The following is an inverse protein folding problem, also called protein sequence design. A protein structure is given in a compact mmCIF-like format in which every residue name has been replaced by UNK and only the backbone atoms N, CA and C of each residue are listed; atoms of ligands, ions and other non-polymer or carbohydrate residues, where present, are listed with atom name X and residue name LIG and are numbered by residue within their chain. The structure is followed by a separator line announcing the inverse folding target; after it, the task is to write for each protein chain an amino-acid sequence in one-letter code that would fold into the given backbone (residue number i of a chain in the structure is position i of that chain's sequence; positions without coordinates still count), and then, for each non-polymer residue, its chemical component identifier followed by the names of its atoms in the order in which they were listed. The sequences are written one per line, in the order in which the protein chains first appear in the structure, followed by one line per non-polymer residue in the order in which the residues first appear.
data_IF_914268068007
#
_entry.id   IF_914268068007
#
_cell.length_a   1.000
_cell.length_b   1.000
_cell.length_c   1.000
_cell.angle_alpha   90.00
_cell.angle_beta   90.00
_cell.angle_gamma   90.00
#
_symmetry.space_group_name_H-M   'P 1'
#
loop_
_entity.id
_entity.type
_entity.pdbx_description
1 polymer ?
#
# COMPACT_ATOMS: atom_id res chain seq x y z
N UNK A 1 -4.38 -34.24 14.32
CA UNK A 1 -4.16 -33.82 12.92
C UNK A 1 -3.41 -32.48 13.17
N UNK A 2 -2.27 -32.29 12.77
CA UNK A 2 -1.26 -31.32 12.95
C UNK A 2 -2.19 -29.87 13.13
N UNK A 3 -1.41 -29.30 14.19
CA UNK A 3 -1.63 -27.66 14.82
C UNK A 3 -1.18 -26.34 13.97
N UNK A 4 -1.00 -27.03 12.45
CA UNK A 4 0.03 -26.01 11.74
C UNK A 4 -0.47 -26.28 10.17
N UNK A 5 -0.24 -25.17 9.04
CA UNK A 5 -0.70 -25.20 7.91
C UNK A 5 0.55 -26.13 7.63
N UNK A 6 0.13 -27.34 6.47
CA UNK A 6 1.36 -27.73 5.94
C UNK A 6 2.12 -27.03 4.64
N UNK A 7 2.80 -25.89 5.14
CA UNK A 7 3.58 -24.65 4.35
C UNK A 7 4.74 -25.44 4.00
N UNK A 8 5.43 -26.17 2.96
CA UNK A 8 6.60 -26.47 2.78
C UNK A 8 7.64 -25.23 2.73
N UNK A 9 8.29 -25.06 3.70
CA UNK A 9 9.90 -23.91 4.10
C UNK A 9 10.52 -24.00 2.64
N UNK A 10 11.14 -23.04 2.03
CA UNK A 10 12.06 -23.47 1.18
C UNK A 10 12.97 -22.42 1.72
N UNK A 11 14.17 -22.02 0.97
CA UNK A 11 15.73 -21.39 1.46
C UNK A 11 15.75 -20.50 0.46
N UNK A 12 16.12 -19.47 0.55
CA UNK A 12 17.53 -18.56 0.14
C UNK A 12 18.63 -18.60 0.25
N UNK A 13 19.23 -18.72 -0.80
CA UNK A 13 21.09 -18.97 0.04
C UNK A 13 21.90 -17.53 -0.70
N UNK A 14 22.15 -17.25 -0.42
CA UNK A 14 22.88 -15.84 -0.51
C UNK A 14 24.38 -15.78 0.09
N UNK A 15 24.97 -15.97 -0.42
CA UNK A 15 26.61 -16.16 0.05
C UNK A 15 27.17 -17.15 1.24
N UNK A 16 26.74 -18.31 0.88
CA UNK A 16 26.90 -19.24 1.70
C UNK A 16 25.89 -19.27 2.79
N UNK A 17 25.26 -18.23 2.98
CA UNK A 17 24.13 -18.60 4.41
C UNK A 17 22.68 -19.15 3.83
N UNK A 18 21.48 -19.64 4.48
CA UNK A 18 20.59 -19.66 3.70
C UNK A 18 19.50 -18.99 4.74
N UNK A 19 18.67 -18.80 3.95
CA UNK A 19 17.45 -17.77 4.78
C UNK A 19 16.19 -18.87 4.20
N UNK A 20 15.32 -18.76 5.54
CA UNK A 20 14.06 -19.91 5.12
C UNK A 20 12.87 -18.62 4.58
N UNK A 21 11.95 -19.11 3.99
CA UNK A 21 11.30 -18.35 3.45
C UNK A 21 10.23 -19.67 2.73
N UNK A 22 8.96 -19.14 2.36
CA UNK A 22 8.04 -19.49 2.37
C UNK A 22 7.72 -19.18 0.71
N UNK A 23 7.30 -19.82 -0.71
CA UNK A 23 7.19 -19.39 -1.92
C UNK A 23 5.64 -19.28 -2.19
N UNK A 24 5.23 -18.10 -2.80
CA UNK A 24 3.85 -17.79 -3.44
C UNK A 24 3.31 -19.05 -4.21
N UNK A 25 4.24 -19.71 -4.60
CA UNK A 25 3.45 -20.85 -5.16
C UNK A 25 2.90 -21.96 -4.17
N UNK A 26 3.63 -21.78 -3.68
CA UNK A 26 3.49 -23.09 -2.28
C UNK A 26 2.16 -22.48 -1.31
N UNK A 27 1.54 -21.40 -1.29
CA UNK A 27 0.05 -20.45 -1.05
C UNK A 27 -0.46 -20.87 -1.97
N UNK A 28 -0.17 -21.17 -3.38
CA UNK A 28 -1.96 -21.71 -4.28
C UNK A 28 -1.94 -22.59 -4.34
N UNK A 29 -0.73 -24.23 -4.09
CA UNK A 29 -0.78 -25.23 -4.02
C UNK A 29 -1.68 -25.41 -2.80
N UNK A 30 -1.06 -25.13 -1.65
CA UNK A 30 -1.37 -25.14 -0.18
C UNK A 30 -3.21 -25.02 -0.15
N UNK A 31 -3.14 -23.99 -0.43
CA UNK A 31 -5.06 -23.37 -0.61
C UNK A 31 -5.75 -23.80 -2.21
N UNK A 32 -5.19 -24.53 -3.03
CA UNK A 32 -5.97 -25.29 -3.52
C UNK A 32 -6.13 -26.81 -2.95
N UNK A 33 -5.21 -27.45 -2.22
CA UNK A 33 -5.57 -28.80 -1.52
C UNK A 33 -5.96 -28.98 -0.62
N UNK A 34 -6.38 -27.27 0.09
CA UNK A 34 -7.62 -27.69 1.27
C UNK A 34 -8.62 -26.39 0.80
N UNK A 35 -8.61 -26.47 -0.68
CA UNK A 35 -10.40 -25.22 -0.96
C UNK A 35 -10.37 -24.05 0.07
N UNK A 36 -9.20 -23.49 -0.25
CA UNK A 36 -8.78 -22.16 0.76
C UNK A 36 -8.41 -20.83 -0.55
N UNK A 37 -8.71 -21.73 -1.83
CA UNK A 37 -8.38 -20.58 -3.04
C UNK A 37 -9.37 -19.04 -2.40
N UNK A 38 -10.41 -19.34 -1.89
CA UNK A 38 -11.14 -17.88 -1.43
C UNK A 38 -10.42 -17.01 -0.69
N UNK A 39 -9.55 -16.99 -0.02
CA UNK A 39 -8.79 -16.05 0.49
C UNK A 39 -7.93 -15.48 -1.10
N UNK A 40 -7.21 -15.41 -1.45
CA UNK A 40 -7.19 -15.09 -2.61
C UNK A 40 -7.86 -14.11 -3.82
N UNK A 41 -8.78 -14.61 -3.70
CA UNK A 41 -10.64 -14.08 -4.70
C UNK A 41 -11.31 -13.65 -3.49
N UNK A 42 -11.31 -12.86 -2.99
CA UNK A 42 -11.93 -11.89 -2.13
C UNK A 42 -13.18 -12.75 -1.42
N UNK A 43 -12.97 -13.90 -0.85
CA UNK A 43 -13.65 -14.42 -0.07
C UNK A 43 -14.73 -15.20 -0.88
N UNK A 44 -14.81 -15.23 -1.96
CA UNK A 44 -15.18 -16.05 -3.09
C UNK A 44 -15.10 -17.11 -3.63
N UNK A 45 -15.83 -18.40 -3.52
CA UNK A 45 -15.55 -19.91 -4.00
C UNK A 45 -15.15 -19.80 -5.75
N UNK A 46 -15.09 -18.54 -6.65
CA UNK A 46 -15.37 -18.42 -8.06
C UNK A 46 -14.01 -17.30 -8.58
N UNK A 47 -13.99 -17.10 -9.70
CA UNK A 47 -12.94 -16.41 -10.31
C UNK A 47 -13.94 -14.86 -10.64
N UNK A 48 -15.01 -14.67 -10.43
CA UNK A 48 -15.85 -13.53 -10.75
C UNK A 48 -15.33 -12.14 -10.09
N UNK A 49 -14.78 -12.07 -9.32
CA UNK A 49 -14.28 -10.90 -8.55
C UNK A 49 -13.11 -10.44 -9.15
N UNK A 50 -12.19 -11.23 -9.75
CA UNK A 50 -10.85 -11.29 -10.13
C UNK A 50 -11.36 -10.85 -11.78
N UNK A 51 -12.47 -11.17 -12.64
CA UNK A 51 -12.65 -10.81 -13.64
C UNK A 51 -13.32 -9.76 -13.80
N UNK A 52 -14.13 -9.16 -12.85
CA UNK A 52 -14.83 -7.94 -12.68
C UNK A 52 -13.29 -6.85 -12.01
N UNK A 53 -12.89 -7.13 -11.31
CA UNK A 53 -11.24 -6.60 -11.28
C UNK A 53 -10.89 -6.16 -12.64
N UNK A 54 -10.37 -6.88 -13.50
CA UNK A 54 -9.63 -6.84 -14.45
C UNK A 54 -10.24 -5.73 -15.84
N UNK A 55 -11.94 -6.29 -15.80
CA UNK A 55 -12.21 -5.07 -16.24
C UNK A 55 -12.77 -3.87 -16.51
N UNK A 56 -12.65 -3.81 -14.93
CA UNK A 56 -12.56 -2.30 -14.55
C UNK A 56 -11.06 -1.30 -14.66
N UNK A 57 -10.00 -2.53 -14.17
CA UNK A 57 -9.09 -1.74 -14.43
C UNK A 57 -8.43 -1.35 -15.95
N UNK A 58 -8.81 -2.82 -16.47
CA UNK A 58 -8.96 -2.05 -18.33
C UNK A 58 -9.13 -1.04 -18.80
N UNK A 59 -10.37 -0.36 -18.29
CA UNK A 59 -11.25 1.34 -18.87
C UNK A 59 -9.98 2.34 -17.66
N UNK A 60 -8.89 1.65 -16.89
CA UNK A 60 -7.80 2.71 -16.32
C UNK A 60 -6.56 2.85 -16.81
N UNK A 61 -5.93 1.41 -16.96
CA UNK A 61 -4.48 1.67 -17.81
C UNK A 61 -4.97 0.53 -18.47
N UNK A 62 -5.16 0.35 -19.84
CA UNK A 62 -5.49 -0.31 -20.49
C UNK A 62 -4.03 -0.95 -21.31
N UNK A 63 -3.25 -0.33 -21.06
CA UNK A 63 -1.71 -0.57 -21.58
C UNK A 63 -1.31 -1.58 -20.70
N UNK A 64 -1.68 -1.91 -19.84
CA UNK A 64 -1.24 -3.11 -18.33
C UNK A 64 -0.85 -4.01 -18.96
N UNK A 65 0.30 -4.42 -19.03
CA UNK A 65 0.44 -5.89 -19.32
C UNK A 65 0.10 -7.12 -19.54
N UNK A 66 -0.81 -7.10 -18.55
CA UNK A 66 -1.72 -8.04 -18.45
C UNK A 66 -2.93 -8.49 -19.42
N UNK A 67 -2.95 -7.15 -20.24
CA UNK A 67 -4.23 -7.52 -21.18
C UNK A 67 -3.55 -7.66 -22.25
N UNK A 68 -2.25 -8.03 -22.45
CA UNK A 68 -1.48 -8.21 -23.85
C UNK A 68 -0.89 -9.73 -23.49
N UNK A 69 -0.19 -10.11 -22.18
CA UNK A 69 0.10 -11.50 -21.66
C UNK A 69 -1.32 -12.18 -21.26
N UNK A 70 -2.05 -12.12 -21.54
CA UNK A 70 -3.48 -12.71 -20.61
C UNK A 70 -4.59 -12.45 -21.10
N UNK A 71 -4.39 -12.36 -22.44
CA UNK A 71 -5.65 -11.77 -23.10
C UNK A 71 -6.55 -12.98 -23.13
N UNK A 72 -8.13 -12.69 -22.63
CA UNK A 72 -8.97 -13.80 -22.86
C UNK A 72 -9.02 -14.73 -21.53
N UNK A 73 -7.90 -14.42 -20.34
CA UNK A 73 -7.90 -15.43 -19.37
C UNK A 73 -7.43 -14.25 -18.11
N UNK A 74 -7.36 -13.24 -18.65
CA UNK A 74 -7.73 -12.43 -16.97
C UNK A 74 -8.42 -12.50 -15.75
N UNK A 75 -9.56 -13.75 -16.21
CA UNK A 75 -9.70 -13.62 -15.04
C UNK A 75 -9.30 -14.72 -14.02
N UNK A 76 -8.41 -15.39 -14.47
CA UNK A 76 -7.33 -16.13 -13.85
C UNK A 76 -6.06 -15.95 -13.43
N UNK A 77 -5.98 -14.37 -13.33
CA UNK A 77 -4.81 -13.55 -13.14
C UNK A 77 -5.04 -12.74 -11.63
N UNK A 78 -4.52 -13.64 -10.71
CA UNK A 78 -4.84 -12.74 -9.32
C UNK A 78 -4.04 -11.52 -9.30
N UNK A 79 -5.04 -10.40 -8.86
CA UNK A 79 -3.90 -9.25 -8.41
C UNK A 79 -3.83 -9.51 -6.61
N UNK A 80 -2.01 -8.42 -6.86
CA UNK A 80 -1.84 -9.14 -5.54
C UNK A 80 -0.49 -7.31 -5.26
N UNK A 81 -1.03 -7.63 -4.07
CA UNK A 81 0.25 -6.27 -3.77
C UNK A 81 1.23 -7.25 -3.13
N UNK A 82 2.88 -6.58 -2.81
CA UNK A 82 3.64 -6.88 -2.59
C UNK A 82 4.02 -5.79 -1.05
N UNK A 83 4.26 -5.84 -0.17
CA UNK A 83 4.23 -5.43 0.72
C UNK A 83 6.02 -6.13 1.80
N UNK A 84 6.71 -4.77 2.30
CA UNK A 84 7.74 -4.81 3.35
C UNK A 84 7.90 -3.68 4.53
N UNK A 85 8.21 -4.46 5.93
CA UNK A 85 8.10 -3.39 6.33
C UNK A 85 9.37 -3.57 7.47
N UNK A 86 9.89 -2.76 8.81
CA UNK A 86 10.93 -3.19 9.80
C UNK A 86 10.04 -3.23 10.65
N UNK A 87 9.87 -4.29 11.47
CA UNK A 87 8.96 -4.16 13.18
C UNK A 87 10.22 -4.42 13.77
N UNK A 88 9.98 -4.85 15.26
CA UNK A 88 10.74 -4.56 16.47
C UNK A 88 10.48 -5.91 17.04
N UNK A 89 11.43 -6.46 17.30
CA UNK A 89 11.69 -7.93 18.24
C UNK A 89 12.10 -7.50 19.97
N UNK A 90 11.82 -8.29 20.60
CA UNK A 90 12.18 -8.15 22.35
C UNK A 90 12.94 -7.47 22.81
N UNK A 91 14.25 -7.83 21.99
CA UNK A 91 15.25 -6.96 21.84
C UNK A 91 15.66 -5.41 21.48
N UNK A 92 14.24 -5.11 21.30
CA UNK A 92 14.35 -3.89 19.59
C UNK A 92 15.53 -4.03 18.89
N UNK A 93 16.01 -4.98 18.54
CA UNK A 93 16.30 -5.42 17.30
C UNK A 93 15.30 -5.45 15.60
N UNK A 94 15.56 -4.53 14.96
CA UNK A 94 14.98 -4.68 14.25
C UNK A 94 14.64 -6.03 13.02
N UNK A 95 13.23 -6.41 12.72
CA UNK A 95 13.01 -7.47 12.14
C UNK A 95 12.58 -7.08 10.62
N UNK A 96 12.86 -7.41 9.44
CA UNK A 96 12.30 -7.19 8.52
C UNK A 96 11.61 -8.40 8.09
N UNK A 97 9.93 -8.06 7.46
CA UNK A 97 8.86 -8.47 7.27
C UNK A 97 8.44 -8.34 5.62
N UNK A 98 8.05 -9.19 4.66
CA UNK A 98 7.75 -9.29 3.73
C UNK A 98 6.79 -10.01 3.24
N UNK A 99 5.60 -9.75 2.80
CA UNK A 99 4.49 -10.61 2.14
C UNK A 99 3.68 -10.17 1.17
N UNK A 100 2.99 -10.81 0.64
CA UNK A 100 1.83 -10.86 -0.36
C UNK A 100 0.56 -10.62 -0.04
N UNK A 101 0.10 -9.89 -0.49
CA UNK A 101 -1.40 -9.59 -0.58
C UNK A 101 -2.25 -9.50 -1.55
N UNK A 102 -3.50 -10.48 -1.65
CA UNK A 102 -4.34 -10.45 -2.64
C UNK A 102 -5.12 -8.73 -2.93
N UNK A 103 -5.44 -7.98 -3.73
CA UNK A 103 -5.96 -7.18 -3.43
C UNK A 103 -7.19 -7.06 -3.31
N UNK A 104 -8.31 -8.13 -3.63
CA UNK A 104 -9.29 -8.33 -3.41
C UNK A 104 -9.96 -8.93 -1.98
N UNK A 105 -10.65 -8.34 -1.16
CA UNK A 105 -10.91 -8.43 -0.36
C UNK A 105 -12.76 -8.74 -0.05
N UNK A 106 -13.11 -8.93 0.80
CA UNK A 106 -14.47 -8.66 1.06
C UNK A 106 -14.92 -7.74 1.91
N UNK A 107 -16.31 -7.59 2.37
CA UNK A 107 -16.72 -6.77 3.87
C UNK A 107 -18.06 -7.59 4.34
N UNK A 108 -17.50 -7.83 5.66
CA UNK A 108 -18.97 -8.39 6.35
C UNK A 108 -20.05 -7.57 6.53
N UNK A 109 -19.70 -6.40 6.25
CA UNK A 109 -20.70 -5.87 6.85
C UNK A 109 -21.96 -5.47 5.59
N UNK A 110 -23.35 -5.81 6.59
CA UNK A 110 -24.14 -6.26 5.60
C UNK A 110 -25.07 -4.55 4.86
N UNK A 111 -24.42 -3.46 5.61
CA UNK A 111 -24.91 -2.17 4.97
C UNK A 111 -23.95 -1.94 3.41
N UNK A 112 -23.00 -2.90 2.82
CA UNK A 112 -22.36 -2.39 2.21
C UNK A 112 -22.58 -2.56 0.85
N UNK A 113 -22.49 -2.32 -0.56
CA UNK A 113 -23.05 -2.19 -1.54
C UNK A 113 -22.18 -3.70 -2.33
N UNK A 114 -23.31 -4.61 -2.57
CA UNK A 114 -22.48 -5.67 -3.07
C UNK A 114 -22.03 -6.15 -4.51
N UNK A 115 -22.37 -5.24 -5.19
CA UNK A 115 -21.64 -4.43 -6.14
C UNK A 115 -20.25 -3.80 -6.50
N UNK A 116 -19.85 -3.31 -4.77
CA UNK A 116 -18.48 -2.86 -5.10
C UNK A 116 -17.52 -3.89 -4.74
N UNK A 117 -16.26 -4.17 -5.43
CA UNK A 117 -14.73 -4.45 -4.87
C UNK A 117 -14.54 -4.48 -4.08
N UNK A 118 -14.35 -5.40 -2.70
CA UNK A 118 -13.27 -4.72 -1.47
C UNK A 118 -12.36 -4.44 -1.39
N UNK A 119 -12.12 -4.21 -0.24
CA UNK A 119 -10.76 -3.97 0.40
C UNK A 119 -10.23 -5.12 1.49
N UNK A 120 -9.34 -5.88 1.71
CA UNK A 120 -8.47 -6.85 2.56
C UNK A 120 -8.37 -5.66 4.19
N UNK A 121 -9.14 -5.20 4.72
CA UNK A 121 -8.96 -4.10 5.53
C UNK A 121 -9.91 -4.93 6.97
N UNK A 122 -11.06 -5.74 6.67
CA UNK A 122 -11.83 -5.78 7.65
C UNK A 122 -11.50 -7.29 7.99
N UNK A 123 -11.07 -7.90 7.34
CA UNK A 123 -10.45 -9.69 7.66
C UNK A 123 -9.07 -9.30 8.91
N UNK A 124 -8.93 -10.69 9.39
CA UNK A 124 -7.66 -11.06 9.76
C UNK A 124 -6.73 -10.88 8.78
N UNK A 125 -5.88 -10.30 9.50
CA UNK A 125 -4.20 -10.05 8.79
C UNK A 125 -3.46 -11.42 8.50
N UNK A 126 -4.12 -12.45 9.36
CA UNK A 126 -3.08 -13.76 9.55
C UNK A 126 -3.59 -14.15 8.14
N UNK A 127 -4.77 -14.17 7.48
CA UNK A 127 -5.07 -15.02 6.52
C UNK A 127 -5.29 -14.12 5.24
N UNK A 128 -5.14 -12.88 5.40
CA UNK A 128 -5.11 -11.78 4.11
C UNK A 128 -3.52 -11.44 3.64
N UNK A 129 -2.70 -11.77 4.59
CA UNK A 129 -1.16 -11.04 4.48
C UNK A 129 -0.45 -12.95 4.60
N UNK A 130 0.16 -12.68 3.34
CA UNK A 130 1.15 -13.69 3.39
C UNK A 130 2.66 -13.57 3.16
N UNK A 131 3.01 -14.51 4.70
CA UNK A 131 4.33 -14.31 5.07
C UNK A 131 4.92 -14.98 3.69
N UNK A 132 6.00 -13.75 3.50
CA UNK A 132 7.02 -15.00 2.34
C UNK A 132 8.60 -14.99 3.13
N UNK A 133 8.71 -13.90 3.94
CA UNK A 133 10.09 -14.28 4.83
C UNK A 133 10.13 -13.35 5.88
N UNK A 134 10.72 -13.78 6.72
CA UNK A 134 11.27 -12.66 7.88
C UNK A 134 12.87 -12.64 8.06
N UNK A 135 13.90 -11.06 8.02
CA UNK A 135 14.94 -11.05 8.14
C UNK A 135 15.31 -10.35 9.29
N UNK A 136 16.19 -10.54 10.14
CA UNK A 136 16.88 -9.46 11.40
C UNK A 136 17.82 -8.61 10.45
N UNK A 137 17.65 -7.69 11.51
CA UNK A 137 18.49 -6.41 10.77
C UNK A 137 20.13 -6.83 10.79
N UNK A 138 20.32 -7.78 11.66
CA UNK A 138 22.10 -7.96 11.91
C UNK A 138 22.38 -8.88 10.62
N UNK A 139 21.41 -9.47 10.17
CA UNK A 139 21.76 -10.32 8.72
C UNK A 139 21.97 -9.05 7.25
N UNK A 140 21.52 -8.06 7.57
CA UNK A 140 21.72 -7.35 6.32
C UNK A 140 21.71 -6.00 7.04
N UNK A 141 22.91 -5.52 8.18
CA UNK A 141 23.30 -4.51 8.84
C UNK A 141 24.57 -3.85 7.98
N UNK A 142 25.89 -4.79 8.04
CA UNK A 142 26.68 -4.29 7.65
C UNK A 142 26.75 -4.82 6.09
N UNK A 143 25.87 -5.16 5.26
CA UNK A 143 25.96 -5.45 3.68
C UNK A 143 24.18 -5.32 3.48
N UNK A 144 23.75 -4.93 2.36
CA UNK A 144 22.37 -5.21 2.21
C UNK A 144 22.30 -6.77 1.56
N UNK A 145 22.91 -7.09 1.15
CA UNK A 145 23.07 -7.47 -0.04
C UNK A 145 22.11 -8.81 0.15
N UNK A 146 22.07 -9.99 0.89
CA UNK A 146 20.85 -10.40 2.00
C UNK A 146 19.69 -10.15 1.23
N UNK A 147 19.61 -9.24 1.81
CA UNK A 147 17.89 -8.44 1.83
C UNK A 147 17.46 -8.10 0.82
N UNK A 148 18.40 -7.72 -0.41
CA UNK A 148 17.87 -7.63 -2.07
C UNK A 148 18.07 -9.29 -2.81
N UNK A 149 18.65 -10.47 -2.08
CA UNK A 149 18.77 -11.42 -2.92
C UNK A 149 17.72 -12.03 -2.40
N UNK A 150 16.63 -11.61 -1.31
CA UNK A 150 15.71 -12.10 -0.69
C UNK A 150 14.47 -11.72 -1.54
N UNK A 151 14.68 -10.42 -1.91
CA UNK A 151 13.66 -9.87 -2.43
C UNK A 151 13.54 -9.97 -4.02
N UNK A 152 14.98 -9.98 -4.66
CA UNK A 152 15.40 -10.41 -5.80
C UNK A 152 14.35 -12.27 -6.09
N UNK A 153 14.91 -13.22 -5.00
CA UNK A 153 14.00 -14.54 -5.30
C UNK A 153 12.30 -14.26 -5.52
N UNK A 154 12.26 -13.57 -4.57
CA UNK A 154 11.01 -13.20 -4.65
C UNK A 154 10.02 -12.72 -5.46
N UNK A 155 10.69 -11.77 -6.44
CA UNK A 155 10.52 -10.92 -7.53
C UNK A 155 10.23 -12.17 -8.64
N UNK A 156 11.33 -13.18 -8.99
CA UNK A 156 12.11 -13.71 -9.76
C UNK A 156 10.75 -15.10 -10.05
N UNK A 157 10.09 -15.31 -8.36
CA UNK A 157 9.00 -15.90 -8.74
C UNK A 157 8.30 -15.43 -9.34
N UNK A 158 7.83 -14.22 -9.04
CA UNK A 158 6.69 -13.31 -9.26
C UNK A 158 6.79 -13.50 -10.58
N UNK A 159 7.55 -12.99 -11.88
CA UNK A 159 7.62 -12.94 -13.19
C UNK A 159 7.07 -14.19 -13.32
N UNK A 160 7.81 -15.21 -12.79
CA UNK A 160 7.32 -16.13 -13.40
C UNK A 160 5.90 -17.20 -13.10
N UNK A 161 5.38 -16.51 -11.93
CA UNK A 161 4.11 -17.03 -11.84
C UNK A 161 3.28 -15.95 -13.09
N UNK A 162 3.22 -15.01 -12.95
CA UNK A 162 2.70 -14.17 -13.93
C UNK A 162 2.95 -14.73 -15.43
N UNK A 163 4.36 -15.34 -15.89
CA UNK A 163 4.32 -15.48 -17.33
C UNK A 163 3.90 -16.96 -17.57
N UNK A 164 4.19 -17.95 -16.53
CA UNK A 164 3.80 -19.39 -16.74
C UNK A 164 2.58 -19.76 -16.08
N UNK A 165 2.55 -19.02 -15.18
CA UNK A 165 1.33 -19.83 -13.82
C UNK A 165 1.63 -20.69 -12.76
N UNK A 166 0.49 -20.68 -12.29
CA UNK A 166 0.71 -22.55 -11.30
C UNK A 166 -0.92 -23.38 -11.82
N UNK A 167 -0.11 -24.42 -12.24
CA UNK A 167 -1.38 -25.24 -12.55
C UNK A 167 -1.66 -26.28 -11.64
N UNK A 168 -3.51 -26.03 -10.91
CA UNK A 168 -3.66 -26.51 -10.04
C UNK A 168 -4.66 -27.45 -10.12
N UNK A 169 -5.21 -28.54 -9.50
CA UNK A 169 -6.69 -28.94 -9.66
C UNK A 169 -7.85 -28.50 -8.72
N UNK A 170 -8.55 -27.88 -9.18
CA UNK A 170 -9.72 -27.03 -8.25
C UNK A 170 -10.67 -27.66 -8.61
N UNK A 171 -11.39 -28.17 -7.61
CA UNK A 171 -12.94 -29.20 -7.61
C UNK A 171 -12.84 -30.64 -9.04
N UNK A 172 -11.80 -31.04 -9.20
CA UNK A 172 -11.38 -31.97 -10.11
C UNK A 172 -11.31 -31.40 -11.56
N UNK A 173 -11.04 -30.13 -11.92
CA UNK A 173 -10.94 -29.32 -12.89
C UNK A 173 -9.55 -28.76 -13.08
N UNK A 174 -8.31 -29.21 -13.85
CA UNK A 174 -7.88 -28.72 -14.12
C UNK A 174 -7.20 -27.11 -14.56
N UNK A 175 -6.91 -26.20 -13.42
CA UNK A 175 -6.63 -24.77 -13.82
C UNK A 175 -5.75 -24.05 -13.85
N UNK A 176 -4.72 -23.37 -14.50
CA UNK A 176 -3.75 -22.51 -14.22
C UNK A 176 -4.04 -21.19 -14.24
N UNK A 177 -3.58 -20.94 -12.38
CA UNK A 177 -3.77 -19.20 -12.01
C UNK A 177 -2.52 -18.83 -12.25
N UNK A 178 -2.67 -17.77 -12.34
CA UNK A 178 -1.61 -16.50 -12.67
C UNK A 178 -1.17 -15.58 -11.41
N UNK A 179 -0.51 -15.25 -11.02
CA UNK A 179 -0.35 -13.87 -10.06
C UNK A 179 0.40 -12.48 -10.71
N UNK A 180 -0.15 -11.28 -10.54
CA UNK A 180 0.11 -10.02 -10.93
C UNK A 180 0.40 -9.42 -10.18
N UNK A 181 1.81 -8.93 -9.46
CA UNK A 181 1.82 -8.02 -8.63
C UNK A 181 1.44 -6.25 -9.30
N UNK A 182 0.40 -5.97 -9.28
CA UNK A 182 0.05 -3.97 -9.07
C UNK A 182 0.20 -3.24 -8.39
N UNK A 183 0.88 -3.40 -7.44
CA UNK A 183 1.42 -2.35 -6.64
C UNK A 183 2.68 -2.75 -5.27
N UNK A 184 3.96 -1.98 -5.40
CA UNK A 184 4.22 -2.43 -3.91
C UNK A 184 4.17 -1.32 -2.26
N UNK A 185 4.12 -1.42 -1.60
CA UNK A 185 3.03 -1.33 -0.15
C UNK A 185 4.07 -1.31 1.16
N UNK A 186 4.44 -0.34 1.74
CA UNK A 186 5.56 -0.08 2.64
C UNK A 186 5.64 1.07 3.25
N UNK A 187 6.09 1.76 4.25
CA UNK A 187 6.72 3.04 4.72
C UNK A 187 7.41 3.58 3.89
N UNK A 188 7.40 5.25 3.75
CA UNK A 188 8.41 5.73 2.98
C UNK A 188 10.18 5.05 3.04
N UNK A 189 10.51 5.21 4.39
CA UNK A 189 11.72 4.93 5.13
C UNK A 189 12.60 3.34 4.12
N UNK A 190 11.52 2.34 4.28
CA UNK A 190 11.95 1.12 3.12
C UNK A 190 11.28 1.29 1.96
N UNK A 191 10.19 1.90 1.25
CA UNK A 191 10.58 2.20 -0.22
C UNK A 191 11.49 2.56 -0.95
N UNK A 192 11.97 3.57 0.09
CA UNK A 192 13.30 4.46 -0.41
C UNK A 192 14.14 3.54 -0.31
N UNK A 193 14.27 2.84 1.27
CA UNK A 193 15.45 1.76 1.02
C UNK A 193 15.27 0.06 -0.34
N UNK A 194 14.06 -0.01 -0.84
CA UNK A 194 13.85 -1.38 -1.67
C UNK A 194 13.92 -0.84 -2.67
N UNK A 195 13.63 0.79 -3.24
CA UNK A 195 13.60 1.32 -4.42
C UNK A 195 15.28 1.64 -4.56
N UNK A 196 16.54 1.93 -3.91
CA UNK A 196 17.44 2.83 -3.33
C UNK A 196 17.12 4.50 -4.20
N UNK A 197 15.96 4.80 -3.94
CA UNK A 197 15.26 5.99 -4.46
C UNK A 197 16.17 7.08 -3.60
N UNK A 198 16.53 7.75 -5.25
CA UNK A 198 17.35 8.94 -4.58
C UNK A 198 16.23 10.55 -4.10
N UNK A 199 15.34 10.36 -4.26
CA UNK A 199 14.04 11.23 -3.74
C UNK A 199 12.97 11.05 -2.70
N UNK A 200 12.71 11.15 -1.91
CA UNK A 200 11.48 10.26 -1.13
C UNK A 200 11.31 11.68 -0.12
N UNK A 201 9.88 10.85 0.39
CA UNK A 201 9.68 12.57 1.54
C UNK A 201 10.23 12.71 2.89
N UNK A 202 11.36 11.66 3.05
CA UNK A 202 12.24 11.39 4.05
C UNK A 202 13.57 13.25 4.45
N UNK A 203 13.43 13.48 2.86
CA UNK A 203 14.55 14.05 2.59
C UNK A 203 14.03 15.82 3.31
N UNK A 204 15.90 16.21 3.09
CA UNK A 204 15.34 18.04 3.37
C UNK A 204 15.35 18.46 2.12
N UNK A 205 14.75 19.49 1.67
CA UNK A 205 14.94 20.30 0.42
C UNK A 205 15.58 21.63 0.66
N UNK A 206 16.03 22.19 1.46
CA UNK A 206 16.51 23.25 1.77
C UNK A 206 18.19 23.67 1.29
N UNK A 207 18.52 22.97 0.58
CA UNK A 207 20.27 22.61 -0.06
C UNK A 207 19.81 23.60 -1.70
N UNK A 208 20.90 24.08 -1.96
CA UNK A 208 20.62 24.75 -3.14
C UNK A 208 20.97 23.60 -4.41
N UNK A 209 21.39 22.64 -4.41
CA UNK A 209 21.36 21.24 -4.74
C UNK A 209 20.36 20.30 -4.34
N UNK A 210 19.18 20.41 -3.67
CA UNK A 210 18.20 19.46 -3.53
C UNK A 210 17.94 18.53 -4.29
N UNK A 211 18.17 17.72 -3.88
CA UNK A 211 17.13 16.45 -5.52
C UNK A 211 16.17 15.92 -5.84
N UNK A 212 15.22 16.87 -4.63
CA UNK A 212 13.40 16.33 -4.47
C UNK A 212 12.82 15.69 -3.23
N UNK A 213 12.31 16.27 -3.02
CA UNK A 213 11.57 14.98 -2.18
C UNK A 213 10.40 14.43 -2.30
N UNK A 214 10.05 14.30 -4.04
CA UNK A 214 8.86 13.42 -4.24
C UNK A 214 10.08 12.48 -5.17
N UNK A 215 9.19 11.06 -5.01
CA UNK A 215 9.90 10.11 -6.10
C UNK A 215 9.06 9.79 -7.30
N UNK A 216 7.77 10.89 -7.65
CA UNK A 216 7.04 10.79 -8.75
C UNK A 216 7.67 12.09 -9.70
N UNK A 217 8.00 13.46 -8.97
CA UNK A 217 7.92 14.38 -9.41
C UNK A 217 9.27 15.16 -8.79
N UNK A 218 9.37 16.29 -9.39
CA UNK A 218 10.56 17.59 -9.08
C UNK A 218 9.89 18.15 -7.95
N UNK A 219 9.01 18.17 -7.00
CA UNK A 219 8.56 19.04 -6.01
C UNK A 219 9.93 18.61 -4.55
N UNK A 220 10.28 20.14 -4.29
CA UNK A 220 11.53 19.80 -3.76
C UNK A 220 12.92 20.43 -4.22
N UNK A 221 12.57 20.53 -5.46
CA UNK A 221 13.97 21.55 -6.14
C UNK A 221 14.04 22.44 -6.01
N UNK A 222 15.03 23.39 -6.55
CA UNK A 222 14.78 24.96 -6.67
C UNK A 222 13.86 24.64 -7.95
N UNK A 223 12.95 25.94 -8.03
CA UNK A 223 11.68 26.62 -9.08
C UNK A 223 10.29 25.24 -8.72
N UNK A 224 10.66 24.43 -8.00
CA UNK A 224 9.83 23.43 -8.12
C UNK A 224 9.32 23.10 -6.04
N UNK A 225 8.16 24.37 -5.83
CA UNK A 225 7.77 24.16 -4.38
C UNK A 225 7.03 23.44 -4.28
N UNK A 226 7.07 21.92 -3.03
CA UNK A 226 6.42 21.64 -2.83
C UNK A 226 5.30 21.49 -1.86
N UNK A 227 5.05 22.46 -1.50
CA UNK A 227 3.99 23.49 -0.81
C UNK A 227 3.35 24.20 -1.59
N UNK A 228 3.94 24.07 -2.74
CA UNK A 228 2.56 24.69 -3.74
C UNK A 228 1.62 23.77 -4.38
N UNK A 229 0.31 24.02 -3.57
CA UNK A 229 -0.77 22.66 -4.08
C UNK A 229 -1.79 23.10 -5.12
N UNK A 230 -1.52 24.58 -5.75
CA UNK A 230 -2.59 25.27 -6.85
C UNK A 230 -2.33 24.71 -8.25
N UNK A 231 -3.27 24.51 -8.72
CA UNK A 231 -2.91 24.63 -10.02
C UNK A 231 -1.72 23.74 -11.15
N UNK A 232 -1.33 25.40 -10.86
CA UNK A 232 -0.51 26.06 -11.57
C UNK A 232 1.05 25.25 -11.39
N UNK A 233 1.29 24.75 -10.02
CA UNK A 233 2.73 24.19 -9.55
C UNK A 233 3.28 23.44 -10.58
N UNK A 234 4.55 24.21 -10.47
CA UNK A 234 5.64 23.68 -11.59
C UNK A 234 6.04 22.08 -11.41
N UNK A 235 5.64 21.70 -10.53
CA UNK A 235 6.02 20.17 -10.17
C UNK A 235 4.78 19.18 -10.75
N UNK A 236 4.28 19.08 -11.10
CA UNK A 236 2.91 18.62 -12.14
C UNK A 236 3.21 18.26 -13.30
N UNK A 237 3.86 18.96 -14.09
CA UNK A 237 4.51 19.05 -15.43
C UNK A 237 5.52 17.66 -15.21
N UNK A 238 6.08 17.80 -13.81
CA UNK A 238 7.45 16.81 -14.22
C UNK A 238 6.95 15.50 -13.77
N UNK A 239 6.03 15.48 -13.55
CA UNK A 239 5.33 13.68 -12.86
C UNK A 239 5.93 12.62 -13.79
N UNK A 240 6.22 11.97 -13.23
CA UNK A 240 6.61 10.65 -14.36
C UNK A 240 8.16 10.51 -15.36
N UNK A 241 8.34 11.98 -15.49
CA UNK A 241 9.35 12.57 -16.29
C UNK A 241 10.57 11.77 -16.00
N UNK A 242 11.19 10.99 -14.45
CA UNK A 242 12.20 11.21 -14.88
C UNK A 242 12.19 9.87 -13.51
N UNK A 243 12.91 8.33 -14.06
CA UNK A 243 12.95 7.35 -12.92
C UNK A 243 13.41 8.11 -11.57
N UNK A 244 12.77 7.49 -10.49
CA UNK A 244 13.29 7.61 -8.63
C UNK A 244 14.43 7.23 -8.51
N UNK A 245 15.11 5.95 -8.79
CA UNK A 245 16.22 5.45 -8.89
C UNK A 245 17.37 5.59 -9.53
N UNK A 246 18.47 5.36 -8.91
CA UNK A 246 20.13 5.81 -9.67
C UNK A 246 19.60 4.41 -11.02
N UNK A 247 20.43 5.64 -12.19
CA UNK A 247 20.99 4.34 -13.22
C UNK A 247 21.15 3.26 -13.48
N UNK A 248 21.70 2.84 -12.44
CA UNK A 248 22.97 1.59 -12.00
C UNK A 248 22.13 1.01 -11.30
N UNK A 249 21.01 1.08 -11.09
CA UNK A 249 20.14 0.10 -10.05
C UNK A 249 19.07 -0.35 -10.54
N UNK A 250 18.71 -1.70 -10.72
CA UNK A 250 17.36 -2.14 -11.10
C UNK A 250 16.47 -2.75 -9.97
N UNK A 251 15.57 -2.11 -8.93
CA UNK A 251 14.93 -2.30 -8.01
C UNK A 251 14.46 -3.93 -8.32
N UNK A 252 14.67 -4.30 -7.22
CA UNK A 252 14.56 -5.73 -7.27
C UNK A 252 13.18 -6.23 -8.01
N UNK A 253 11.88 -5.66 -7.41
CA UNK A 253 10.43 -5.74 -7.80
C UNK A 253 10.37 -4.99 -9.37
N UNK A 254 11.23 -4.05 -9.84
CA UNK A 254 10.79 -3.36 -10.67
C UNK A 254 10.58 -4.31 -12.15
N UNK A 255 11.20 -5.29 -12.23
CA UNK A 255 11.03 -6.23 -13.53
C UNK A 255 9.34 -6.99 -13.62
N UNK A 256 8.57 -6.68 -12.24
CA UNK A 256 7.57 -7.33 -13.04
C UNK A 256 6.85 -6.66 -14.18
N UNK A 257 5.45 -7.68 -14.11
CA UNK A 257 4.61 -6.82 -15.52
C UNK A 257 4.22 -5.99 -15.03
N UNK A 258 4.28 -4.87 -15.55
CA UNK A 258 3.28 -3.43 -15.10
C UNK A 258 3.50 -1.94 -15.75
N UNK A 259 3.35 -1.21 -15.97
CA UNK A 259 3.13 0.11 -16.44
C UNK A 259 3.50 0.72 -15.92
N UNK A 260 4.68 1.77 -16.36
CA UNK A 260 5.61 2.60 -15.86
C UNK A 260 5.47 3.25 -14.40
N UNK A 261 6.43 3.47 -13.66
CA UNK A 261 6.61 4.50 -12.41
C UNK A 261 5.78 4.55 -10.98
N UNK A 262 3.96 3.70 -11.19
CA UNK A 262 3.57 3.44 -10.14
C UNK A 262 3.97 2.26 -8.75
N UNK A 263 5.07 1.99 -8.99
CA UNK A 263 5.49 0.58 -8.08
C UNK A 263 5.32 1.17 -6.31
N UNK A 264 5.89 2.07 -5.86
CA UNK A 264 5.69 2.49 -4.88
C UNK A 264 4.51 3.50 -3.96
N UNK A 265 3.93 2.74 -3.61
CA UNK A 265 2.28 3.45 -2.62
C UNK A 265 2.55 3.39 -1.62
N UNK A 266 2.13 4.42 -0.70
CA UNK A 266 2.61 4.31 0.74
C UNK A 266 1.58 5.06 0.84
N UNK A 267 -0.04 4.71 1.25
CA UNK A 267 -0.93 5.69 2.34
C UNK A 267 -0.76 5.40 3.87
N UNK A 268 -0.34 5.97 4.85
CA UNK A 268 -0.65 5.99 6.51
C UNK A 268 -1.69 6.80 6.55
N UNK A 269 -2.75 6.43 6.97
CA UNK A 269 -3.12 6.82 8.23
C UNK A 269 -4.24 6.34 8.85
N UNK A 270 -4.19 5.50 9.65
CA UNK A 270 -5.63 4.42 11.26
C UNK A 270 -6.45 5.28 11.40
N UNK A 271 -7.29 4.17 11.90
CA UNK A 271 -8.21 4.51 12.74
C UNK A 271 -8.16 5.65 13.77
N UNK A 272 -7.22 6.14 14.79
CA UNK A 272 -6.79 7.41 15.55
C UNK A 272 -6.70 8.03 14.73
N UNK A 273 -6.81 8.59 13.57
CA UNK A 273 -6.70 9.90 13.02
C UNK A 273 -7.80 10.14 12.49
N UNK A 274 -8.79 9.46 12.43
CA UNK A 274 -10.11 9.70 12.41
C UNK A 274 -11.44 9.91 13.65
N UNK A 275 -10.57 8.86 14.50
CA UNK A 275 -11.12 9.45 16.17
C UNK A 275 -11.03 10.43 16.38
N UNK A 276 -9.68 10.69 16.34
CA UNK A 276 -8.88 12.34 16.77
C UNK A 276 -9.85 13.33 16.07
N UNK A 277 -9.97 13.65 14.87
CA UNK A 277 -10.50 14.19 13.79
C UNK A 277 -11.66 14.83 14.22
N UNK A 278 -12.32 13.49 14.30
CA UNK A 278 -14.05 13.74 14.54
C UNK A 278 -14.22 14.60 16.22
N UNK A 279 -13.38 13.83 17.16
CA UNK A 279 -13.47 14.59 18.46
C UNK A 279 -12.84 15.77 18.59
N UNK A 280 -11.86 16.56 17.78
CA UNK A 280 -11.42 17.37 17.42
C UNK A 280 -12.31 18.45 16.90
N UNK A 281 -13.25 18.29 15.73
CA UNK A 281 -13.88 18.65 14.84
C UNK A 281 -15.26 19.46 15.89
N UNK A 282 -15.51 18.45 16.93
CA UNK A 282 -16.60 18.84 18.08
C UNK A 282 -16.21 20.21 18.93
N UNK A 283 -15.03 19.62 19.46
CA UNK A 283 -14.14 21.20 19.92
C UNK A 283 -13.97 22.07 19.43
N UNK A 284 -13.87 22.54 17.84
CA UNK A 284 -13.08 23.31 17.52
C UNK A 284 -14.82 23.83 17.41
N UNK A 285 -16.13 23.15 16.94
CA UNK A 285 -17.26 23.59 16.80
C UNK A 285 -17.69 24.59 17.59
N UNK A 286 -17.70 24.03 19.13
CA UNK A 286 -18.09 24.62 20.31
C UNK A 286 -17.81 25.82 20.59
N UNK A 287 -16.38 25.84 20.61
CA UNK A 287 -15.44 26.94 20.52
C UNK A 287 -15.54 28.19 19.30
N UNK A 288 -16.17 28.18 18.55
CA UNK A 288 -16.60 28.95 17.70
C UNK A 288 -18.21 29.29 18.06
N UNK A 289 -18.92 28.19 18.19
CA UNK A 289 -20.30 28.79 18.72
C UNK A 289 -20.38 29.89 20.19
N UNK A 290 -18.76 29.83 20.88
CA UNK A 290 -18.86 30.45 22.12
C UNK A 290 -18.28 31.69 21.84
N UNK A 291 -18.09 31.88 20.42
CA UNK A 291 -17.45 33.53 20.26
C UNK A 291 -18.10 34.04 19.06
N UNK A 292 -18.34 35.44 19.20
CA UNK A 292 -19.00 36.28 18.65
C UNK A 292 -18.83 36.94 17.61
N UNK A 293 -17.21 36.85 17.23
CA UNK A 293 -16.75 37.35 16.05
C UNK A 293 -15.24 35.63 16.12
N UNK A 294 -15.69 34.62 15.63
CA UNK A 294 -14.69 33.51 15.71
C UNK A 294 -13.56 33.98 14.38
N UNK A 295 -12.19 34.09 14.96
CA UNK A 295 -11.34 34.19 14.20
C UNK A 295 -11.05 33.62 12.64
N UNK A 296 -10.57 33.95 11.45
CA UNK A 296 -10.23 33.45 10.58
C UNK A 296 -9.54 31.73 10.82
N UNK A 297 -8.71 31.97 11.91
CA UNK A 297 -7.69 30.57 12.02
C UNK A 297 -8.48 29.65 12.66
N UNK A 298 -9.55 29.90 13.73
CA UNK A 298 -10.58 28.76 13.79
C UNK A 298 -11.35 28.53 13.28
N UNK A 299 -12.18 29.42 12.15
CA UNK A 299 -12.83 29.11 10.84
C UNK A 299 -11.90 27.73 10.21
N UNK A 300 -10.95 28.48 9.94
CA UNK A 300 -9.78 27.17 8.63
C UNK A 300 -9.55 26.12 9.96
N UNK A 301 -9.48 26.00 10.87
CA UNK A 301 -9.02 24.50 11.43
C UNK A 301 -10.50 23.69 11.62
N UNK A 302 -11.42 24.31 11.90
CA UNK A 302 -13.09 23.43 12.19
C UNK A 302 -13.06 23.01 10.66
N UNK A 303 -12.97 24.25 9.74
CA UNK A 303 -13.30 23.87 8.28
C UNK A 303 -12.36 22.67 7.96
N UNK A 304 -11.05 22.69 7.85
CA UNK A 304 -10.12 21.44 7.70
C UNK A 304 -10.58 20.23 8.48
N UNK A 305 -10.54 20.17 10.06
CA UNK A 305 -11.30 19.18 10.40
C UNK A 305 -12.61 18.74 9.38
N UNK A 306 -13.27 18.79 9.30
CA UNK A 306 -14.47 18.36 8.94
C UNK A 306 -14.55 17.78 7.36
N UNK A 307 -13.85 18.97 6.52
CA UNK A 307 -13.38 18.30 5.05
C UNK A 307 -12.17 16.91 5.22
N UNK A 308 -11.54 17.18 6.26
CA UNK A 308 -10.73 15.55 6.37
C UNK A 308 -11.83 14.46 7.14
N UNK A 309 -12.33 14.68 7.76
CA UNK A 309 -13.66 13.62 8.21
C UNK A 309 -14.37 13.31 6.94
N UNK A 310 -14.75 14.37 5.80
CA UNK A 310 -15.33 13.54 5.13
C UNK A 310 -15.00 13.00 4.25
N UNK A 311 -13.64 13.43 3.94
CA UNK A 311 -12.41 13.32 2.95
C UNK A 311 -12.54 11.15 3.30
N UNK A 312 -12.40 11.25 4.60
CA UNK A 312 -11.86 9.61 5.44
C UNK A 312 -12.78 8.60 4.96
N UNK A 313 -14.03 9.54 5.31
CA UNK A 313 -15.50 8.77 5.53
C UNK A 313 -15.70 8.45 3.94
N UNK A 314 -15.55 9.01 2.88
CA UNK A 314 -15.80 8.56 1.75
C UNK A 314 -14.51 7.70 1.54
N UNK A 315 -13.41 7.44 1.41
CA UNK A 315 -12.42 7.11 1.17
C UNK A 315 -12.43 5.35 1.67
N UNK A 316 -13.09 4.90 3.10
CA UNK A 316 -13.31 3.77 3.88
C UNK A 316 -14.69 3.44 3.37
N UNK A 317 -16.03 4.41 3.01
CA UNK A 317 -16.82 3.93 2.61
C UNK A 317 -17.34 3.17 1.80
N UNK A 318 -15.90 3.47 0.30
CA UNK A 318 -16.11 2.65 -0.58
C UNK A 318 -14.65 1.55 -1.11
N UNK A 319 -15.45 0.85 -1.73
CA UNK A 319 -14.26 -0.23 -2.31
C UNK A 319 -12.77 0.25 -2.92
N UNK A 320 -12.14 -1.07 -3.80
CA UNK A 320 -11.08 -0.56 -4.79
C UNK A 320 -11.43 0.10 -5.32
N UNK A 321 -12.85 0.39 -6.39
CA UNK A 321 -12.91 1.51 -7.24
C UNK A 321 -13.90 2.07 -6.69
N UNK A 322 -13.70 3.82 -7.02
CA UNK A 322 -14.73 4.89 -6.74
C UNK A 322 -15.53 5.40 -7.97
N UNK A 323 -16.93 5.43 -7.96
CA UNK A 323 -17.57 5.93 -9.40
C UNK A 323 -16.84 7.14 -9.48
N UNK A 324 -16.45 7.72 -10.74
CA UNK A 324 -16.27 8.85 -11.30
C UNK A 324 -16.88 10.35 -10.77
N UNK A 325 -18.58 9.99 -10.42
CA UNK A 325 -18.73 11.25 -9.40
C UNK A 325 -18.43 11.11 -7.76
N UNK A 326 -17.52 9.85 -7.16
CA UNK A 326 -17.08 10.23 -5.96
C UNK A 326 -16.20 10.56 -6.57
N UNK A 327 -15.19 10.12 -7.05
CA UNK A 327 -14.32 10.23 -7.51
C UNK A 327 -13.61 12.49 -7.53
N UNK A 328 -14.63 12.52 -8.12
CA UNK A 328 -15.17 13.95 -8.50
C UNK A 328 -15.10 15.04 -7.07
N UNK A 329 -15.59 14.41 -6.26
CA UNK A 329 -15.98 14.63 -4.68
C UNK A 329 -14.94 14.58 -3.92
N UNK A 330 -14.24 13.35 -4.29
CA UNK A 330 -12.74 13.05 -3.50
C UNK A 330 -11.50 14.15 -3.85
N UNK A 331 -11.01 14.54 -5.18
CA UNK A 331 -10.64 15.60 -5.41
C UNK A 331 -10.98 16.69 -4.82
N UNK A 332 -12.11 17.27 -5.32
CA UNK A 332 -12.68 18.77 -4.28
C UNK A 332 -12.31 19.05 -3.08
N UNK A 333 -12.68 17.62 -2.36
CA UNK A 333 -12.90 17.56 -1.23
C UNK A 333 -11.16 17.60 -0.62
N UNK A 334 -10.22 16.60 -1.45
CA UNK A 334 -9.06 16.68 -0.95
C UNK A 334 -8.23 18.31 -0.64
N UNK A 335 -9.20 19.00 -2.26
CA UNK A 335 -7.91 20.66 -2.53
C UNK A 335 -8.69 21.36 -1.38
N UNK A 336 -10.04 21.11 -0.99
CA UNK A 336 -10.62 22.03 0.09
C UNK A 336 -9.80 21.80 1.44
N UNK A 337 -9.70 20.64 1.64
CA UNK A 337 -8.32 20.11 2.86
C UNK A 337 -7.34 20.95 2.83
N UNK A 338 -6.75 20.77 1.68
CA UNK A 338 -5.11 21.07 1.37
C UNK A 338 -5.03 22.83 1.31
N UNK A 339 -6.39 23.53 0.93
CA UNK A 339 -6.13 25.23 1.33
C UNK A 339 -6.56 25.97 3.12
N UNK A 340 -7.46 24.91 3.14
CA UNK A 340 -7.77 25.08 4.45
C UNK A 340 -7.14 25.21 6.06
N UNK A 341 -6.05 24.00 5.41
CA UNK A 341 -5.13 23.58 5.98
C UNK A 341 -3.30 24.53 6.30
N UNK A 342 -3.13 25.37 5.07
CA UNK A 342 -2.71 26.20 4.29
C UNK A 342 -3.06 27.46 4.89
N UNK A 343 -4.07 27.78 4.62
CA UNK A 343 -4.73 28.63 5.64
C UNK A 343 -4.45 28.74 7.50
N UNK A 344 -5.00 27.82 7.68
CA UNK A 344 -4.55 27.42 8.99
C UNK A 344 -3.13 27.58 9.50
N UNK A 345 -2.02 27.35 8.53
CA UNK A 345 -0.98 27.38 8.69
C UNK A 345 -0.33 28.77 8.81
N UNK A 346 -0.54 29.67 7.61
CA UNK A 346 -0.32 31.15 7.40
C UNK A 346 -0.86 31.64 8.55
N UNK A 347 -2.35 31.76 8.54
CA UNK A 347 -2.93 32.48 10.29
C UNK A 347 -2.04 31.84 11.44
N UNK A 348 -1.41 30.67 11.81
CA UNK A 348 -0.48 30.87 13.03
C UNK A 348 0.57 30.83 12.84
N UNK A 349 1.18 31.50 11.44
CA UNK A 349 2.66 32.08 11.12
C UNK A 349 2.11 33.73 11.85
N UNK A 350 1.30 34.24 11.01
CA UNK A 350 0.92 35.71 11.22
C UNK A 350 0.58 35.86 12.77
N UNK A 351 0.24 34.85 13.70
CA UNK A 351 0.05 35.10 15.01
C UNK A 351 1.31 34.57 15.74
N UNK A 352 2.37 34.38 15.17
CA UNK A 352 3.64 33.69 15.61
C UNK A 352 3.71 32.41 16.31
N UNK A 353 2.69 31.53 16.23
CA UNK A 353 2.21 30.06 16.91
C UNK A 353 3.09 28.97 15.79
N UNK A 354 3.72 28.12 15.88
CA UNK A 354 4.47 27.32 15.81
C UNK A 354 3.36 25.58 15.77
N UNK A 355 2.05 25.75 15.22
CA UNK A 355 1.36 24.77 15.39
C UNK A 355 1.02 24.06 14.43
N UNK A 356 1.24 24.64 12.80
CA UNK A 356 1.23 23.70 11.64
C UNK A 356 2.22 23.74 11.20
N UNK A 357 2.70 22.34 10.65
CA UNK A 357 4.00 22.48 9.83
C UNK A 357 3.40 22.48 8.63
N UNK A 358 4.22 22.88 7.34
CA UNK A 358 3.97 22.23 5.95
C UNK A 358 5.48 21.34 5.37
N UNK A 359 4.79 20.19 5.95
CA UNK A 359 6.19 19.19 6.14
C UNK A 359 6.02 18.40 4.88
N UNK A 360 7.23 17.49 3.98
CA UNK A 360 6.96 16.98 2.52
C UNK A 360 6.01 15.93 2.86
N UNK A 361 5.24 15.40 3.83
CA UNK A 361 3.80 14.87 3.76
C UNK A 361 2.88 15.80 3.52
N UNK A 362 2.69 17.16 3.32
CA UNK A 362 1.49 17.74 2.80
C UNK A 362 1.47 17.73 1.17
N UNK A 363 2.52 17.38 0.41
CA UNK A 363 3.18 17.35 -0.68
C UNK A 363 2.18 15.85 -0.89
N UNK A 364 3.18 14.83 -0.08
CA UNK A 364 2.49 13.21 -0.35
C UNK A 364 0.62 13.48 -0.21
N UNK A 365 0.23 14.03 0.41
CA UNK A 365 -1.27 14.17 0.67
C UNK A 365 -1.46 14.71 -0.98
N UNK A 366 -0.86 16.02 -1.72
CA UNK A 366 -1.09 16.40 -2.49
C UNK A 366 -0.87 15.39 -3.68
N UNK A 367 -0.01 14.48 -3.86
CA UNK A 367 -0.26 13.85 -5.20
C UNK A 367 -1.17 12.16 -4.77
N UNK A 368 -1.29 12.00 -3.50
CA UNK A 368 -2.43 11.15 -3.27
C UNK A 368 -3.54 11.35 -4.13
N UNK A 369 -4.21 13.01 -4.06
CA UNK A 369 -5.34 14.08 -4.26
C UNK A 369 -4.82 13.93 -6.41
N UNK A 370 -4.04 14.52 -6.49
CA UNK A 370 -3.41 14.41 -7.95
C UNK A 370 -3.49 13.01 -8.62
N UNK A 371 -3.31 11.93 -7.88
CA UNK A 371 -3.69 11.11 -8.76
C UNK A 371 -4.96 10.19 -8.94
N UNK A 372 -5.68 10.58 -8.15
CA UNK A 372 -7.10 10.54 -8.64
C UNK A 372 -7.26 11.57 -9.47
N UNK A 373 -6.96 13.13 -9.86
CA UNK A 373 -7.50 13.78 -10.25
C UNK A 373 -6.89 13.39 -11.94
N UNK A 374 -6.25 13.24 -11.99
CA UNK A 374 -5.42 12.60 -12.98
C UNK A 374 -5.29 11.41 -14.02
N UNK A 375 -6.09 10.37 -13.43
CA UNK A 375 -7.15 9.41 -13.40
C UNK A 375 -8.42 10.08 -14.38
N UNK A 376 -8.95 10.65 -13.40
CA UNK A 376 -10.39 11.58 -14.09
C UNK A 376 -10.19 12.26 -15.34
N UNK A 377 -8.95 12.61 -15.78
CA UNK A 377 -8.93 13.45 -16.62
C UNK A 377 -8.37 12.59 -17.60
N UNK A 378 -7.61 11.21 -17.71
CA UNK A 378 -7.00 10.90 -18.24
C UNK A 378 -7.97 10.15 -18.89
N UNK A 379 -8.69 9.22 -18.01
CA UNK A 379 -9.81 8.41 -18.62
C UNK A 379 -11.26 8.65 -18.68
N UNK A 380 -11.55 9.46 -19.87
CA UNK A 380 -13.20 10.56 -18.89
C UNK A 380 -14.34 8.91 -19.94
N UNK A 381 -13.85 8.21 -20.17
CA UNK A 381 -14.55 6.93 -20.78
C UNK A 381 -15.03 6.53 -19.78
N UNK A 382 -14.06 6.14 -18.26
CA UNK A 382 -13.95 5.05 -17.42
C UNK A 382 -15.20 5.74 -16.46
N UNK A 383 -16.39 4.72 -15.84
CA UNK A 383 -16.88 5.09 -14.99
C UNK A 383 -16.33 4.94 -13.66
N UNK A 384 -15.29 4.37 -13.50
CA UNK A 384 -14.49 4.05 -12.29
C UNK A 384 -13.30 5.22 -11.95
N UNK A 385 -12.71 5.28 -11.03
CA UNK A 385 -11.22 5.63 -10.53
C UNK A 385 -10.53 4.77 -9.14
N UNK A 386 -9.83 4.42 -9.14
CA UNK A 386 -8.65 3.62 -7.96
C UNK A 386 -8.94 4.71 -7.15
N UNK A 387 -9.66 3.86 -5.48
CA UNK A 387 -9.58 4.25 -4.78
C UNK A 387 -8.17 4.31 -3.88
N UNK A 388 -7.56 5.45 -3.61
CA UNK A 388 -6.80 5.91 -2.78
C UNK A 388 -6.00 4.48 -1.62
N UNK A 389 -7.59 4.26 -0.92
CA UNK A 389 -7.34 3.82 0.15
C UNK A 389 -6.75 2.21 -0.02
N UNK A 390 -6.79 1.91 -1.44
CA UNK A 390 -6.31 0.54 -1.51
C UNK A 390 -4.62 0.29 -1.46
N UNK A 391 -3.97 1.60 -1.30
CA UNK A 391 -2.37 1.66 -1.23
C UNK A 391 -2.40 1.43 0.35
N UNK A 392 -2.95 1.63 1.42
CA UNK A 392 -3.29 2.06 2.68
C UNK A 392 -2.45 0.74 3.11
N UNK A 393 -1.78 1.45 3.65
CA UNK A 393 -0.32 0.01 4.74
C UNK A 393 -0.77 -0.19 5.84
N UNK A 394 -2.02 0.47 6.79
CA UNK A 394 -2.72 0.08 8.19
C UNK A 394 -2.73 -1.07 8.35
N UNK A 395 -3.27 -2.04 7.68
CA UNK A 395 -3.66 -3.78 8.35
C UNK A 395 -2.23 -3.99 7.74
N UNK A 396 -1.47 -3.72 6.63
CA UNK A 396 -0.23 -4.25 6.85
C UNK A 396 0.80 -4.08 8.10
N UNK A 397 0.82 -3.10 8.46
CA UNK A 397 1.69 -2.34 9.71
C UNK A 397 0.98 -3.54 11.19
N UNK A 398 -0.18 -4.06 11.17
CA UNK A 398 -1.02 -4.92 12.34
C UNK A 398 -0.09 -5.92 11.80
N UNK A 399 -0.26 -6.81 10.80
CA UNK A 399 0.29 -7.42 10.58
C UNK A 399 1.85 -7.72 10.92
N UNK A 400 2.46 -6.48 9.94
CA UNK A 400 3.71 -6.64 10.98
C UNK A 400 4.12 -6.34 12.60
N UNK A 401 3.19 -6.10 13.04
CA UNK A 401 3.44 -6.02 14.57
C UNK A 401 2.68 -7.18 15.02
N UNK A 402 2.02 -8.18 14.33
CA UNK A 402 1.58 -9.86 14.93
C UNK A 402 2.67 -10.54 14.61
N UNK A 403 3.55 -9.98 13.48
CA UNK A 403 4.83 -11.02 12.86
C UNK A 403 6.06 -10.61 14.11
N UNK A 404 5.90 -9.56 14.28
CA UNK A 404 7.18 -8.76 15.43
C UNK A 404 7.00 -9.41 17.00
N UNK A 405 5.51 -9.33 16.76
CA UNK A 405 5.29 -10.13 18.64
C UNK A 405 5.59 -11.53 18.16
N UNK A 406 5.39 -12.32 17.09
CA UNK A 406 5.84 -14.01 17.07
C UNK A 406 7.60 -13.93 17.69
N UNK A 407 8.03 -13.28 16.65
CA UNK A 407 9.66 -13.26 17.17
C UNK A 407 10.30 -12.79 18.66
N UNK A 408 9.23 -12.44 19.45
CA UNK A 408 9.34 -12.28 21.24
C UNK A 408 9.51 -13.13 21.64
N UNK A 409 9.17 -14.49 21.11
CA UNK A 409 8.67 -15.65 21.84
C UNK A 409 9.69 -16.47 21.46
N UNK A 410 11.23 -16.16 20.55
CA UNK A 410 11.81 -17.42 19.71
C UNK A 410 13.16 -17.06 20.00
N UNK A 411 13.83 -17.84 20.32
CA UNK A 411 15.84 -17.48 19.66
C UNK A 411 16.36 -16.63 19.11
N UNK A 412 17.02 -15.99 19.09
CA UNK A 412 18.12 -15.14 18.08
C UNK A 412 18.21 -15.93 16.85
N UNK A 413 19.11 -17.21 16.92
CA UNK A 413 19.65 -17.96 15.97
C UNK A 413 18.87 -18.94 15.61
N UNK A 414 17.21 -19.02 15.96
CA UNK A 414 16.38 -19.80 15.24
C UNK A 414 15.56 -18.94 14.72
N UNK A 415 15.08 -17.52 14.79
CA UNK A 415 14.40 -16.24 14.69
C UNK A 415 13.22 -17.04 13.49
N UNK A 416 14.17 -16.94 12.09
CA UNK A 416 13.79 -16.97 11.03
C UNK A 416 13.03 -17.96 10.70
N UNK A 417 13.44 -19.14 11.21
CA UNK A 417 12.65 -20.46 11.04
C UNK A 417 11.26 -20.37 11.99
N UNK A 418 11.71 -19.85 13.07
CA UNK A 418 10.84 -20.28 14.08
C UNK A 418 9.33 -19.45 13.92
N UNK A 419 9.75 -18.01 13.83
CA UNK A 419 8.72 -17.00 12.94
C UNK A 419 8.16 -17.70 11.63
N UNK A 420 8.07 -18.34 11.07
CA UNK A 420 7.53 -18.91 9.64
C UNK A 420 6.67 -19.70 10.48
N UNK A 421 7.41 -20.55 11.17
CA UNK A 421 6.25 -22.02 11.59
C UNK A 421 5.56 -21.25 12.71
N UNK A 422 5.84 -20.71 13.08
CA UNK A 422 4.78 -19.74 14.31
C UNK A 422 3.38 -19.41 13.44
N UNK A 423 3.85 -18.80 12.28
CA UNK A 423 3.17 -18.28 11.27
C UNK A 423 2.13 -19.22 10.49
N UNK A 424 2.57 -19.87 10.23
CA UNK A 424 1.77 -21.15 9.42
C UNK A 424 1.05 -21.63 10.36
N UNK A 425 0.72 -21.53 11.86
CA UNK A 425 0.22 -22.49 12.67
C UNK A 425 -0.88 -20.93 12.66
N UNK A 426 -0.56 -19.68 12.92
CA UNK A 426 -1.42 -18.60 13.13
C UNK A 426 -2.78 -18.68 11.34
N UNK A 427 -1.59 -19.05 10.52
CA UNK A 427 -2.57 -18.93 9.15
C UNK A 427 -3.25 -20.22 9.20
N UNK A 428 -3.60 -21.37 9.90
CA UNK A 428 -4.41 -22.24 10.05
C UNK A 428 -5.24 -22.41 11.26
N UNK A 429 -5.31 -21.37 11.84
CA UNK A 429 -6.47 -21.05 13.05
C UNK A 429 -6.91 -19.71 12.11
N UNK A 430 -6.76 -19.40 11.48
CA UNK A 430 -7.59 -17.86 11.04
C UNK A 430 -8.21 -18.03 9.77
N UNK A 431 -7.06 -18.75 8.48
CA UNK A 431 -8.35 -19.08 7.15
C UNK A 431 -9.46 -19.08 7.01
N UNK A 432 -10.38 -19.43 8.08
CA UNK A 432 -12.39 -19.41 8.46
C UNK A 432 -12.47 -18.51 8.90
N UNK A 433 -11.95 -17.71 9.13
CA UNK A 433 -12.32 -16.42 9.70
C UNK A 433 -12.61 -15.06 8.85
#
# INVERSE_FOLDING_TARGET
MGLSCPMPMDEIEVGGDRYPCFRVESYLRVFSLHNKLSLLLGHVDDFSLVEEYWKRYKAIDPEHPTFSYHDGREKFVIPCYIHSDEGRTLKKSSIMVCNLQPVLGSNPDPDYDSSELHTNMKFTTWATRLLLFVMLKQAYKKNDRPLYAAWESVAAELVRLFEEGCTLVVRNVRITIYVCVVAAKGDWPLLAKLGRLARFFGRKSSAANAQGICHLCYAGRPSHPYHDYTETATWRATYLQHQPHKPTFVPPFSVLPQHSALWYRAWFKGADTAAVCRWLETVYANRIAEQQNPSAYLIAIHGALRVSNQLMHMLYRHGLFVSRANGNVIVSTGYQFLNLYFTAAYEALQQRKTRFKLTPKYHALTEIIDYVRRELMVTPHASWVINPVTYSCQSDEDFVGKVSALSTAVARRSCHTQVLARYAIQLWQHWDS
#
